data_IF_005134571028
#
_entry.id   IF_005134571028
#
_cell.length_a   1.000
_cell.length_b   1.000
_cell.length_c   1.000
_cell.angle_alpha   90.00
_cell.angle_beta   90.00
_cell.angle_gamma   90.00
#
_symmetry.space_group_name_H-M   'P 1'
#
loop_
_entity.id
_entity.type
_entity.pdbx_description
1 polymer ?
#
# COMPACT_ATOMS: atom_id res chain seq x y z
N UNK A 1 -8.27 4.12 -10.13
CA UNK A 1 -9.51 3.82 -11.26
C UNK A 1 -8.35 4.02 -12.59
N UNK A 2 -7.99 5.63 -12.80
CA UNK A 2 -7.83 6.22 -14.04
C UNK A 2 -6.77 5.12 -14.89
N UNK A 3 -5.79 5.02 -14.17
CA UNK A 3 -4.75 4.11 -14.79
C UNK A 3 -5.11 2.75 -14.68
N UNK A 4 -6.05 2.07 -14.47
CA UNK A 4 -6.94 0.44 -14.54
C UNK A 4 -7.44 1.02 -16.08
N UNK A 5 -8.67 2.10 -16.07
CA UNK A 5 -8.83 2.55 -17.13
C UNK A 5 -8.01 2.51 -18.69
N UNK A 6 -7.36 3.41 -18.35
CA UNK A 6 -6.05 3.59 -19.51
C UNK A 6 -5.54 1.78 -19.75
N UNK A 7 -5.03 1.17 -18.82
CA UNK A 7 -4.82 -0.31 -19.34
C UNK A 7 -6.05 -0.76 -19.56
N UNK A 8 -7.12 -1.44 -19.51
CA UNK A 8 -7.77 -1.64 -20.05
C UNK A 8 -8.67 -1.53 -21.61
N UNK A 9 -8.58 -0.20 -21.61
CA UNK A 9 -8.08 0.58 -23.27
C UNK A 9 -7.09 -0.01 -24.66
N UNK A 10 -6.45 -0.54 -24.08
CA UNK A 10 -4.94 -1.63 -25.12
C UNK A 10 -5.50 -2.94 -24.94
N UNK A 11 -4.75 -3.79 -25.81
CA UNK A 11 -4.89 -5.19 -25.64
C UNK A 11 -3.73 -5.64 -24.66
N UNK A 12 -4.33 -6.18 -24.06
CA UNK A 12 -4.00 -7.07 -22.65
C UNK A 12 -3.12 -8.44 -22.39
N UNK A 13 -2.14 -8.12 -21.56
CA UNK A 13 -1.40 -9.80 -21.14
C UNK A 13 -1.90 -10.46 -20.12
N UNK A 14 -2.56 -9.99 -19.43
CA UNK A 14 -2.61 -9.98 -18.00
C UNK A 14 -4.22 -9.50 -17.58
N UNK A 15 -4.97 -10.27 -16.73
CA UNK A 15 -6.29 -9.87 -16.26
C UNK A 15 -5.89 -8.79 -14.25
N UNK A 16 -5.95 -7.49 -14.37
CA UNK A 16 -5.71 -7.40 -13.56
C UNK A 16 -6.90 -6.95 -12.48
N UNK A 17 -7.04 -7.56 -10.94
CA UNK A 17 -8.23 -7.23 -10.08
C UNK A 17 -8.22 -5.92 -9.84
N UNK A 18 -8.57 -5.07 -9.07
CA UNK A 18 -8.24 -4.31 -8.10
C UNK A 18 -9.47 -4.19 -6.73
N UNK A 19 -9.05 -4.70 -5.84
CA UNK A 19 -9.86 -5.17 -4.58
C UNK A 19 -10.01 -4.09 -3.85
N UNK A 20 -11.09 -3.28 -3.32
CA UNK A 20 -10.84 -2.09 -2.67
C UNK A 20 -11.66 -2.60 -1.58
N UNK A 21 -10.98 -2.87 -0.25
CA UNK A 21 -11.13 -2.94 1.30
C UNK A 21 -11.60 -1.88 2.27
N UNK A 22 -12.53 -1.70 2.70
CA UNK A 22 -12.93 -0.78 3.46
C UNK A 22 -14.36 -0.14 3.18
N UNK A 23 -15.02 0.97 3.76
CA UNK A 23 -16.04 1.57 3.80
C UNK A 23 -15.80 2.85 2.52
N UNK A 24 -16.90 3.34 1.62
CA UNK A 24 -17.18 4.27 0.71
C UNK A 24 -18.47 4.83 1.79
N UNK A 25 -17.73 5.28 3.26
CA UNK A 25 -18.14 6.40 3.97
C UNK A 25 -18.61 7.70 3.45
N UNK A 26 -17.82 8.27 2.96
CA UNK A 26 -17.68 9.77 2.50
C UNK A 26 -18.55 9.89 0.75
N UNK A 27 -19.55 11.24 1.17
CA UNK A 27 -20.72 11.11 -0.34
C UNK A 27 -19.29 11.94 -1.16
N UNK A 28 -18.58 12.30 -1.02
CA UNK A 28 -17.18 12.32 -2.08
C UNK A 28 -16.57 11.28 -2.87
N UNK A 29 -16.26 10.35 -1.81
CA UNK A 29 -15.98 8.35 -2.54
C UNK A 29 -16.72 8.25 -3.45
N UNK A 30 -18.30 8.01 -2.54
CA UNK A 30 -19.22 7.46 -3.22
C UNK A 30 -19.24 8.20 -4.52
N UNK A 31 -19.72 9.41 -5.00
CA UNK A 31 -20.04 10.50 -6.48
C UNK A 31 -18.49 10.47 -7.18
N UNK A 32 -17.28 9.95 -6.95
CA UNK A 32 -16.30 9.98 -7.77
C UNK A 32 -16.00 8.29 -7.74
N UNK A 33 -16.01 7.88 -7.33
CA UNK A 33 -15.02 6.10 -7.17
C UNK A 33 -16.17 5.34 -7.98
N UNK A 34 -17.65 5.26 -7.67
CA UNK A 34 -18.90 4.49 -8.50
C UNK A 34 -18.60 4.41 -9.87
N UNK A 35 -19.10 6.34 -9.92
CA UNK A 35 -19.06 6.32 -11.95
C UNK A 35 -17.88 6.34 -12.46
N UNK A 36 -16.47 6.20 -11.65
CA UNK A 36 -15.59 6.36 -12.50
C UNK A 36 -15.74 4.50 -12.93
N UNK A 37 -16.08 3.74 -11.96
CA UNK A 37 -15.87 2.50 -12.05
C UNK A 37 -16.91 2.02 -13.37
N UNK A 38 -18.17 2.66 -13.53
CA UNK A 38 -19.36 2.39 -14.01
C UNK A 38 -18.89 3.02 -15.74
N UNK A 39 -18.51 3.92 -15.55
CA UNK A 39 -18.36 4.72 -16.98
C UNK A 39 -17.42 4.65 -17.96
N UNK A 40 -15.95 3.73 -16.95
CA UNK A 40 -14.72 3.23 -18.13
C UNK A 40 -15.32 1.49 -18.04
N UNK A 41 -16.56 0.98 -17.84
CA UNK A 41 -16.73 -0.07 -18.07
C UNK A 41 -15.68 -1.50 -17.10
N UNK A 42 -15.12 -0.83 -15.88
CA UNK A 42 -13.96 -1.49 -15.06
C UNK A 42 -14.75 -1.93 -13.84
N UNK A 43 -16.30 -2.63 -13.77
CA UNK A 43 -17.31 -3.23 -12.92
C UNK A 43 -16.52 -4.42 -12.77
N UNK A 44 -15.90 -5.19 -14.02
CA UNK A 44 -15.53 -7.17 -13.89
C UNK A 44 -14.29 -6.47 -13.50
N UNK A 45 -13.66 -5.58 -13.60
CA UNK A 45 -12.14 -5.88 -12.83
C UNK A 45 -11.96 -5.03 -11.22
N UNK A 46 -12.97 -4.07 -11.11
CA UNK A 46 -12.82 -3.59 -9.31
C UNK A 46 -14.11 -3.95 -8.78
N UNK A 47 -13.70 -4.91 -7.43
CA UNK A 47 -14.46 -5.62 -6.68
C UNK A 47 -14.45 -4.28 -5.23
N UNK A 48 -15.37 -4.25 -4.81
CA UNK A 48 -15.76 -3.27 -3.92
C UNK A 48 -16.46 -4.18 -2.66
N UNK A 49 -15.86 -4.74 -1.70
CA UNK A 49 -16.09 -5.58 -0.49
C UNK A 49 -16.33 -5.40 0.79
N UNK A 50 -16.73 -3.60 0.90
CA UNK A 50 -16.84 -3.53 2.13
C UNK A 50 -15.79 -3.42 3.18
N UNK A 51 -16.29 -3.23 4.58
CA UNK A 51 -15.19 -3.31 5.36
C UNK A 51 -15.40 -4.98 5.84
N UNK A 52 -14.09 -5.33 5.85
CA UNK A 52 -13.57 -6.46 6.55
C UNK A 52 -12.77 -6.39 7.62
N UNK A 53 -12.62 -7.77 8.41
CA UNK A 53 -11.81 -7.56 9.63
C UNK A 53 -11.57 -9.31 9.71
N UNK A 54 -10.59 -9.39 10.73
CA UNK A 54 -9.99 -10.32 10.97
C UNK A 54 -9.61 -11.51 9.37
N UNK A 55 -10.49 -12.66 10.09
CA UNK A 55 -10.12 -13.88 8.84
C UNK A 55 -10.01 -13.38 7.41
N UNK A 56 -11.39 -12.69 7.30
CA UNK A 56 -11.58 -12.71 5.71
C UNK A 56 -11.18 -11.37 5.57
N UNK A 57 -10.68 -10.72 6.07
CA UNK A 57 -9.79 -9.80 5.72
C UNK A 57 -8.35 -10.19 5.50
N UNK A 58 -7.74 -11.19 6.40
CA UNK A 58 -6.52 -11.93 5.94
C UNK A 58 -6.94 -12.95 4.86
N UNK A 59 -7.65 -13.60 4.20
CA UNK A 59 -7.52 -14.31 3.46
C UNK A 59 -8.03 -13.35 1.72
N UNK A 60 -8.05 -12.22 2.01
CA UNK A 60 -7.80 -11.28 0.59
C UNK A 60 -6.44 -10.69 0.49
N UNK A 61 -6.01 -10.63 1.82
CA UNK A 61 -4.75 -10.44 1.68
C UNK A 61 -3.98 -11.51 1.16
N UNK A 62 -4.08 -12.73 1.25
CA UNK A 62 -3.34 -13.95 0.84
C UNK A 62 -3.26 -14.12 -0.34
N UNK A 63 -4.64 -13.31 -0.63
CA UNK A 63 -4.40 -13.74 -2.76
C UNK A 63 -4.39 -12.32 -3.17
N UNK A 64 -3.78 -11.85 -2.83
CA UNK A 64 -3.53 -10.08 -3.06
C UNK A 64 -1.48 -10.28 -3.62
N UNK A 65 -1.37 -10.02 -4.93
CA UNK A 65 -0.22 -9.84 -5.12
C UNK A 65 0.81 -8.72 -4.87
N UNK A 66 -0.17 -7.39 -5.09
CA UNK A 66 0.54 -5.88 -4.41
C UNK A 66 -0.30 -5.45 -3.51
N UNK A 67 -0.31 -4.18 -2.67
CA UNK A 67 -0.71 -3.75 -1.79
C UNK A 67 -0.55 -2.61 -2.91
N UNK A 68 -1.80 -1.05 -2.12
CA UNK A 68 -1.85 -0.01 -2.77
C UNK A 68 -1.82 0.65 -1.63
N UNK A 69 -0.72 1.46 -1.22
CA UNK A 69 -0.88 2.42 -0.39
C UNK A 69 -1.18 3.86 -0.61
N UNK A 70 -0.92 4.72 0.18
CA UNK A 70 -1.87 6.36 -0.26
C UNK A 70 -0.91 6.93 -1.49
N UNK A 71 -1.88 7.64 -2.45
CA UNK A 71 -1.47 8.38 -3.50
C UNK A 71 -1.95 9.49 -3.59
N UNK A 72 -2.89 10.07 -2.94
CA UNK A 72 -3.08 11.81 -3.02
C UNK A 72 -2.78 12.11 -1.53
N UNK A 73 -2.08 12.23 -0.70
CA UNK A 73 -1.61 12.53 0.38
C UNK A 73 -1.16 14.26 -0.44
N UNK A 74 -0.26 14.33 -1.27
CA UNK A 74 -0.12 15.66 -1.65
C UNK A 74 -0.79 16.57 -1.74
N UNK A 75 -1.79 16.16 -1.95
CA UNK A 75 -3.47 17.34 -2.29
C UNK A 75 -3.61 17.90 -0.88
N UNK A 76 -3.34 17.28 0.41
CA UNK A 76 -3.38 17.22 1.67
C UNK A 76 -2.33 18.05 2.27
N UNK A 77 -0.94 18.89 1.30
CA UNK A 77 0.23 19.40 1.77
C UNK A 77 0.88 17.98 2.23
N UNK A 78 0.70 16.80 2.33
CA UNK A 78 1.50 16.09 3.43
C UNK A 78 2.86 15.16 2.18
N UNK A 79 3.92 15.51 2.34
CA UNK A 79 5.20 15.43 1.55
C UNK A 79 5.32 13.91 2.49
N UNK A 80 5.51 13.68 3.40
CA UNK A 80 6.53 12.57 4.39
C UNK A 80 5.16 12.37 5.93
N UNK A 81 4.96 10.79 5.29
CA UNK A 81 4.21 10.56 6.64
C UNK A 81 4.47 8.64 6.91
N UNK A 82 4.27 8.44 8.02
CA UNK A 82 4.74 6.64 8.24
C UNK A 82 3.28 6.40 8.69
N UNK A 83 2.74 5.59 7.57
CA UNK A 83 1.65 5.30 7.07
C UNK A 83 1.27 3.77 7.98
N UNK A 84 0.57 3.20 8.82
CA UNK A 84 0.15 2.04 9.31
C UNK A 84 0.02 0.69 7.94
N UNK A 85 -0.68 0.99 7.11
CA UNK A 85 -0.98 0.37 6.01
C UNK A 85 0.54 -0.04 5.05
N UNK A 86 1.31 0.41 4.64
CA UNK A 86 2.63 0.23 4.74
C UNK A 86 3.41 -1.01 5.40
N UNK A 87 3.36 -0.64 6.57
CA UNK A 87 3.75 -1.89 7.35
C UNK A 87 2.73 -3.00 7.49
N UNK A 88 1.70 -2.51 7.40
CA UNK A 88 0.89 -3.74 7.20
C UNK A 88 0.78 -4.66 6.01
N UNK A 89 1.14 -4.01 4.76
CA UNK A 89 1.72 -5.23 3.73
C UNK A 89 2.83 -5.52 3.67
N UNK A 90 4.21 -5.20 4.35
CA UNK A 90 5.69 -5.54 4.61
C UNK A 90 5.08 -6.55 5.43
N UNK A 91 4.42 -6.33 7.06
CA UNK A 91 4.18 -7.60 7.76
C UNK A 91 3.66 -8.81 7.10
N UNK A 92 2.75 -8.69 6.15
CA UNK A 92 1.95 -9.47 5.35
C UNK A 92 3.03 -10.41 4.32
N UNK A 93 4.22 -9.63 4.21
CA UNK A 93 5.09 -9.75 3.06
C UNK A 93 4.26 -9.77 1.73
N UNK A 94 4.03 -9.11 1.46
CA UNK A 94 3.32 -8.43 0.25
C UNK A 94 4.16 -7.18 -0.45
N UNK A 95 4.39 -6.96 -1.05
CA UNK A 95 4.72 -5.73 -1.88
C UNK A 95 3.97 -4.98 -2.38
N UNK A 96 4.31 -3.59 -2.28
CA UNK A 96 3.31 -2.15 -2.62
C UNK A 96 3.91 -1.44 -3.48
N UNK A 97 3.09 -0.49 -3.50
CA UNK A 97 3.12 1.37 -4.07
C UNK A 97 2.56 2.25 -3.26
N UNK A 98 2.95 3.28 -3.05
CA UNK A 98 2.84 4.49 -2.67
C UNK A 98 3.41 5.54 -2.84
N UNK A 99 2.99 6.43 -2.54
CA UNK A 99 3.79 7.89 -3.42
C UNK A 99 4.52 9.32 -2.38
N UNK A 100 4.26 9.06 -1.33
CA UNK A 100 4.56 9.83 0.15
C UNK A 100 5.80 9.49 0.10
N UNK A 101 6.94 10.07 1.11
CA UNK A 101 7.85 9.73 1.69
C UNK A 101 7.78 8.96 2.85
N UNK A 102 8.40 7.79 2.83
CA UNK A 102 8.19 7.07 4.67
C UNK A 102 9.72 6.31 4.32
N UNK A 103 10.39 6.56 5.04
CA UNK A 103 11.96 6.25 5.32
C UNK A 103 12.28 4.85 5.81
N UNK A 104 10.64 4.47 6.10
CA UNK A 104 11.41 3.17 6.60
C UNK A 104 11.10 2.07 5.35
N UNK A 105 10.78 2.67 4.37
CA UNK A 105 10.53 1.96 2.78
C UNK A 105 11.08 2.32 1.49
N UNK A 106 11.10 3.53 1.38
CA UNK A 106 11.70 4.32 0.47
C UNK A 106 13.06 3.85 -0.37
N UNK A 107 13.65 2.87 0.10
CA UNK A 107 14.75 2.37 -0.67
C UNK A 107 14.56 0.66 -0.36
N UNK A 108 13.39 0.09 -0.21
CA UNK A 108 12.88 -0.93 -0.06
C UNK A 108 12.79 -1.50 -1.43
N UNK A 109 13.45 -3.19 -1.68
CA UNK A 109 13.94 -3.29 -3.58
C UNK A 109 11.85 -4.00 -3.61
N UNK A 110 11.19 -4.21 -2.50
CA UNK A 110 9.56 -5.00 -2.91
C UNK A 110 8.92 -3.38 -3.29
N UNK A 111 9.07 -2.38 -2.97
CA UNK A 111 8.68 -1.28 -2.80
C UNK A 111 8.50 -0.22 -3.94
N UNK A 112 7.51 0.41 -4.52
CA UNK A 112 7.52 0.43 -5.71
C UNK A 112 6.83 2.36 -5.97
N UNK A 113 7.99 3.12 -5.76
CA UNK A 113 7.60 4.82 -5.49
C UNK A 113 6.99 5.01 -6.22
N UNK A 114 5.64 5.84 -6.55
CA UNK A 114 5.46 6.44 -7.71
C UNK A 114 5.10 7.73 -7.27
N UNK A 115 4.94 8.94 -8.17
CA UNK A 115 5.08 9.84 -8.02
C UNK A 115 3.56 10.43 -7.26
N UNK A 116 4.26 11.70 -6.03
CA UNK A 116 3.51 12.37 -5.81
C UNK A 116 2.52 13.36 -6.57
N UNK A 117 1.98 12.84 -7.29
CA UNK A 117 0.83 13.87 -8.19
C UNK A 117 -0.35 13.57 -8.71
N UNK A 118 -1.61 14.23 -9.87
CA UNK A 118 -2.11 13.66 -10.47
C UNK A 118 -2.11 12.99 -11.67
N UNK A 119 -1.02 12.18 -12.09
CA UNK A 119 -0.34 11.35 -12.75
C UNK A 119 -1.11 9.85 -12.60
N UNK A 120 -1.79 9.09 -13.62
CA UNK A 120 -2.48 8.19 -13.48
C UNK A 120 -1.31 6.96 -13.56
N UNK A 121 -1.35 6.03 -12.07
CA UNK A 121 -0.48 4.96 -12.33
C UNK A 121 -0.57 4.04 -13.21
N UNK A 122 0.74 4.01 -13.98
CA UNK A 122 0.74 3.16 -14.88
C UNK A 122 0.77 1.84 -14.50
N UNK A 123 -0.15 1.01 -14.93
CA UNK A 123 -0.40 -0.70 -14.74
C UNK A 123 0.48 -1.67 -15.25
N UNK A 124 0.93 -1.16 -17.02
CA UNK A 124 1.80 -2.10 -17.53
C UNK A 124 3.06 -1.98 -16.15
N UNK A 125 3.53 -0.91 -15.82
CA UNK A 125 5.05 -0.49 -14.84
C UNK A 125 4.66 -1.24 -13.86
N UNK A 126 3.50 -1.64 -13.28
CA UNK A 126 3.00 -2.05 -11.89
C UNK A 126 3.24 -3.60 -11.69
N UNK A 127 2.77 -4.25 -12.96
CA UNK A 127 3.34 -5.45 -13.43
C UNK A 127 4.68 -5.89 -13.55
N UNK A 128 5.32 -5.23 -14.32
CA UNK A 128 6.62 -5.35 -14.48
C UNK A 128 7.26 -5.09 -13.07
N UNK A 129 7.33 -4.40 -12.20
CA UNK A 129 7.70 -4.00 -10.78
C UNK A 129 7.65 -5.33 -10.32
N UNK A 130 6.15 -6.02 -10.79
CA UNK A 130 5.74 -7.21 -9.56
C UNK A 130 6.60 -8.57 -9.60
N UNK A 131 6.59 -8.36 -11.17
CA UNK A 131 7.54 -9.91 -12.19
C UNK A 131 9.00 -9.57 -11.53
N UNK A 132 9.44 -8.37 -11.19
CA UNK A 132 10.91 -8.09 -10.88
C UNK A 132 11.08 -8.44 -9.37
N UNK A 133 10.26 -8.86 -8.85
CA UNK A 133 10.44 -8.73 -7.02
C UNK A 133 10.66 -10.56 -7.15
N UNK A 134 11.64 -10.83 -6.76
CA UNK A 134 12.83 -12.25 -6.40
C UNK A 134 12.50 -12.50 -5.15
N UNK A 135 12.17 -11.71 -3.92
CA UNK A 135 11.99 -12.21 -2.65
C UNK A 135 10.95 -12.85 -2.40
N UNK A 136 11.09 -13.45 -1.34
CA UNK A 136 9.78 -14.16 -0.63
C UNK A 136 9.01 -13.60 0.53
N UNK A 137 7.82 -13.72 0.77
CA UNK A 137 6.60 -13.11 1.34
C UNK A 137 7.41 -13.27 3.08
N UNK A 138 8.58 -14.27 3.33
CA UNK A 138 9.12 -14.12 4.41
C UNK A 138 10.39 -13.07 4.50
N UNK A 139 10.74 -12.79 3.38
CA UNK A 139 12.30 -12.02 3.58
C UNK A 139 11.97 -10.62 3.56
N UNK A 140 10.52 -10.58 3.32
CA UNK A 140 10.11 -9.13 3.18
C UNK A 140 9.45 -8.55 4.54
N UNK A 141 8.86 -9.51 4.91
CA UNK A 141 8.78 -9.66 6.92
C UNK A 141 9.70 -9.63 7.43
N UNK A 142 10.58 -10.07 7.58
CA UNK A 142 11.93 -9.51 8.46
C UNK A 142 12.60 -8.49 8.00
N UNK A 143 12.43 -7.79 7.11
CA UNK A 143 13.40 -6.40 6.77
C UNK A 143 12.67 -5.73 7.77
N UNK A 144 11.24 -6.07 8.15
CA UNK A 144 10.74 -4.57 8.91
C UNK A 144 10.96 -5.01 10.58
N UNK A 145 11.88 -6.06 10.89
CA UNK A 145 11.71 -6.72 12.23
C UNK A 145 11.61 -5.37 13.51
N UNK A 146 13.05 -4.41 12.58
CA UNK A 146 13.14 -3.38 13.71
C UNK A 146 11.46 -1.98 14.09
N UNK A 147 11.17 -2.44 13.41
CA UNK A 147 9.29 -1.86 13.54
C UNK A 147 7.75 -2.61 14.43
N UNK A 148 8.82 -3.96 14.82
CA UNK A 148 7.97 -4.20 15.61
C UNK A 148 7.95 -3.50 17.12
N UNK A 149 6.61 -3.90 17.65
CA UNK A 149 6.57 -2.74 18.89
C UNK A 149 7.42 -3.73 20.13
N UNK A 150 7.95 -4.64 20.12
CA UNK A 150 8.57 -4.63 21.03
C UNK A 150 10.34 -3.85 20.90
N UNK A 151 10.51 -3.92 19.62
CA UNK A 151 11.99 -3.25 19.35
C UNK A 151 11.47 -2.22 19.45
N UNK A 152 10.99 -1.25 19.42
CA UNK A 152 10.65 0.20 19.16
C UNK A 152 11.05 0.54 21.14
N UNK A 153 9.40 -0.62 21.20
CA UNK A 153 9.92 -0.38 23.16
C UNK A 153 10.93 -0.83 23.72
N UNK A 154 11.55 -1.40 23.48
CA UNK A 154 13.37 -1.96 24.30
C UNK A 154 14.12 -0.66 23.36
N UNK A 155 14.09 0.55 22.92
CA UNK A 155 14.69 1.31 22.16
C UNK A 155 14.72 2.41 23.23
N UNK A 156 12.84 2.75 23.58
CA UNK A 156 12.65 3.73 24.30
C UNK A 156 12.98 3.21 25.88
N UNK A 157 12.91 2.27 26.14
CA UNK A 157 13.66 1.71 27.21
C UNK A 157 15.26 2.32 27.98
N UNK A 158 16.01 1.55 26.84
CA UNK A 158 17.50 1.94 26.35
C UNK A 158 17.77 3.51 26.44
N UNK A 159 16.57 4.29 25.89
CA UNK A 159 17.40 5.93 26.01
C UNK A 159 16.90 6.26 27.31
N UNK A 160 16.09 5.99 28.13
CA UNK A 160 15.67 6.60 29.47
C UNK A 160 16.82 5.57 30.17
N UNK A 161 16.77 4.70 29.95
CA UNK A 161 17.85 4.50 31.10
C UNK A 161 19.27 4.99 30.75
N UNK A 162 19.92 5.65 29.63
CA UNK A 162 20.54 6.57 29.32
C UNK A 162 20.70 7.71 29.78
N UNK A 163 19.63 8.22 29.87
CA UNK A 163 19.32 9.27 30.17
C UNK A 163 19.95 9.43 31.81
N UNK A 164 19.00 8.27 32.67
CA UNK A 164 19.36 8.54 33.90
C UNK A 164 20.80 8.08 34.71
N UNK A 165 21.35 7.57 33.91
CA UNK A 165 22.64 7.60 34.54
C UNK A 165 23.66 8.70 33.78
N UNK A 166 23.36 9.62 33.35
CA UNK A 166 24.01 10.85 33.11
C UNK A 166 23.32 11.72 34.33
N UNK A 167 22.99 11.80 34.86
CA UNK A 167 22.34 12.58 36.12
C UNK A 167 22.48 12.15 37.26
N UNK A 168 23.30 10.81 37.43
CA UNK A 168 23.53 10.94 38.38
C UNK A 168 25.27 10.75 38.98
#
# INVERSE_FOLDING_TARGET
IQGLAEYYLQEQSYKVFFHIVGQLSGERERQEIIPAIYNNGLTPYVILHGARYGKELDELFEQADLGIGSLGRHRSGIDKIKVLKNREYAARGLAFTYSETDEDFDNMPYVWKVPANETSMDIQKLIEFHQSIHLQPIEIRNSIANLSWKHQMQEVINQISLMTTHNA
#
